data_IF_563905712693
#
_entry.id   IF_563905712693
#
_cell.length_a   1.000
_cell.length_b   1.000
_cell.length_c   1.000
_cell.angle_alpha   90.00
_cell.angle_beta   90.00
_cell.angle_gamma   90.00
#
_symmetry.space_group_name_H-M   'P 1'
#
loop_
_entity.id
_entity.type
_entity.pdbx_description
1 polymer ?
#
# COMPACT_ATOMS: atom_id res chain seq x y z
N UNK A 1 -3.82 -10.67 10.34
CA UNK A 1 -4.34 -9.71 11.29
C UNK A 1 -6.25 -9.40 10.61
N UNK A 2 -6.30 -10.73 11.40
CA UNK A 2 -7.52 -11.19 10.93
C UNK A 2 -9.04 -10.43 11.97
N UNK A 3 -8.51 -10.03 13.47
CA UNK A 3 -9.21 -9.78 14.71
C UNK A 3 -9.82 -8.56 14.67
N UNK A 4 -8.99 -7.73 14.05
CA UNK A 4 -9.58 -6.40 13.84
C UNK A 4 -10.74 -6.20 13.53
N UNK A 5 -11.16 -6.94 11.78
CA UNK A 5 -11.71 -6.93 11.12
C UNK A 5 -13.01 -7.24 11.63
N UNK A 6 -13.24 -8.77 12.35
CA UNK A 6 -13.96 -9.08 12.99
C UNK A 6 -14.40 -8.47 13.42
N UNK A 7 -13.68 -7.85 14.53
CA UNK A 7 -14.41 -6.36 16.12
C UNK A 7 -15.38 -5.44 14.85
N UNK A 8 -14.70 -4.76 13.88
CA UNK A 8 -15.23 -3.87 12.99
C UNK A 8 -16.62 -4.95 12.43
N UNK A 9 -16.68 -6.29 12.01
CA UNK A 9 -17.34 -6.60 11.59
C UNK A 9 -18.80 -7.13 12.63
N UNK A 10 -18.34 -7.06 13.77
CA UNK A 10 -19.45 -7.28 14.93
C UNK A 10 -19.73 -5.97 15.50
N UNK A 11 -19.19 -4.87 16.05
CA UNK A 11 -19.53 -3.62 16.11
C UNK A 11 -20.44 -3.35 15.02
N UNK A 12 -20.18 -3.59 13.59
CA UNK A 12 -21.27 -2.89 12.56
C UNK A 12 -22.62 -4.08 12.21
N UNK A 13 -22.94 -5.09 13.09
CA UNK A 13 -24.19 -5.97 13.68
C UNK A 13 -24.70 -5.47 14.38
N UNK A 14 -23.79 -4.70 15.46
CA UNK A 14 -24.50 -4.44 16.40
C UNK A 14 -25.34 -3.27 16.45
N UNK A 15 -25.03 -2.65 15.04
CA UNK A 15 -25.82 -1.41 14.50
C UNK A 15 -24.67 -0.19 15.03
N UNK A 16 -23.70 -0.40 15.12
CA UNK A 16 -22.99 0.91 15.42
C UNK A 16 -22.64 2.06 14.53
N UNK A 17 -22.32 3.34 14.17
CA UNK A 17 -21.84 3.73 13.09
C UNK A 17 -20.73 3.95 12.96
N UNK A 18 -20.45 4.28 11.61
CA UNK A 18 -19.16 3.78 11.34
C UNK A 18 -18.28 5.22 12.10
N UNK A 19 -18.12 6.18 12.18
CA UNK A 19 -17.53 7.10 12.79
C UNK A 19 -17.21 6.49 14.15
N UNK A 20 -18.33 5.83 15.10
CA UNK A 20 -17.92 5.66 16.46
C UNK A 20 -17.14 4.40 16.25
N UNK A 21 -17.14 3.28 15.57
CA UNK A 21 -16.47 2.13 15.06
C UNK A 21 -14.39 2.34 15.13
N UNK A 22 -14.82 3.68 13.80
CA UNK A 22 -13.35 4.03 13.59
C UNK A 22 -12.99 5.04 14.32
N UNK A 23 -13.59 5.94 15.42
CA UNK A 23 -12.81 6.41 16.93
C UNK A 23 -11.94 4.97 17.66
N UNK A 24 -13.01 4.08 17.72
CA UNK A 24 -12.84 2.96 19.06
C UNK A 24 -11.69 2.25 18.65
N UNK A 25 -11.44 1.59 17.01
CA UNK A 25 -10.66 1.01 16.72
C UNK A 25 -9.42 1.48 15.99
N UNK A 26 -9.48 3.16 16.19
CA UNK A 26 -8.19 3.89 15.54
C UNK A 26 -7.79 4.03 14.07
N UNK A 27 -8.74 3.49 13.53
CA UNK A 27 -8.83 3.91 12.25
C UNK A 27 -9.44 4.30 11.14
N UNK A 28 -9.57 4.59 9.84
CA UNK A 28 -10.14 6.02 9.35
C UNK A 28 -11.60 5.39 9.05
N UNK A 29 -12.23 6.42 8.68
CA UNK A 29 -13.79 5.61 8.64
C UNK A 29 -14.09 5.14 7.46
N UNK A 30 -13.34 5.82 6.10
CA UNK A 30 -12.81 5.23 5.13
C UNK A 30 -12.60 3.49 4.44
N UNK A 31 -12.03 3.23 5.71
CA UNK A 31 -11.46 1.67 5.90
C UNK A 31 -12.57 1.23 6.51
N UNK A 32 -13.35 1.33 7.27
CA UNK A 32 -14.41 0.77 7.99
C UNK A 32 -15.49 0.73 6.81
N UNK A 33 -15.94 1.71 6.18
CA UNK A 33 -16.74 1.54 5.36
C UNK A 33 -16.48 0.72 4.07
N UNK A 34 -15.31 0.60 3.50
CA UNK A 34 -14.68 -0.21 2.76
C UNK A 34 -14.81 -1.89 3.01
N UNK A 35 -14.53 -1.76 4.41
CA UNK A 35 -14.39 -3.13 5.04
C UNK A 35 -16.19 -3.86 5.20
N UNK A 36 -17.26 -2.59 5.58
CA UNK A 36 -18.66 -2.80 5.85
C UNK A 36 -18.99 -3.51 4.06
N UNK A 37 -18.51 -2.53 3.67
CA UNK A 37 -19.53 -3.05 1.89
C UNK A 37 -19.09 -4.09 1.18
N UNK A 38 -17.38 -4.83 1.35
CA UNK A 38 -16.79 -6.09 1.33
C UNK A 38 -17.85 -6.97 2.30
N UNK A 39 -17.93 -6.89 2.92
CA UNK A 39 -18.52 -8.00 4.45
C UNK A 39 -20.01 -8.24 3.70
N UNK A 40 -20.59 -7.18 3.44
CA UNK A 40 -22.44 -7.27 3.00
C UNK A 40 -22.38 -8.18 1.85
N UNK A 41 -21.14 -8.27 0.85
CA UNK A 41 -21.38 -8.71 -0.28
C UNK A 41 -20.57 -10.07 -0.58
N UNK A 42 -19.51 -10.64 0.53
CA UNK A 42 -18.99 -11.51 0.53
C UNK A 42 -18.98 -12.33 1.76
N UNK A 43 -19.19 -11.47 3.21
CA UNK A 43 -19.46 -12.58 4.18
C UNK A 43 -18.22 -12.41 5.01
N UNK A 44 -18.03 -13.77 5.56
CA UNK A 44 -16.92 -14.44 5.94
C UNK A 44 -15.87 -14.19 5.09
N UNK A 45 -15.62 -14.74 4.11
CA UNK A 45 -14.28 -14.76 3.06
C UNK A 45 -14.21 -13.29 3.05
N UNK A 46 -15.08 -12.02 2.97
CA UNK A 46 -14.88 -10.75 2.76
C UNK A 46 -13.58 -10.38 4.21
N UNK A 47 -13.91 -10.85 5.32
CA UNK A 47 -13.14 -10.52 6.16
C UNK A 47 -11.06 -10.79 6.02
N UNK A 48 -11.22 -11.77 5.37
CA UNK A 48 -9.55 -12.41 4.57
C UNK A 48 -9.17 -10.73 4.36
N UNK A 49 -7.71 -10.33 4.51
CA UNK A 49 -7.27 -9.75 3.04
C UNK A 49 -7.34 -9.99 2.08
N UNK A 50 -7.41 -9.25 0.92
CA UNK A 50 -7.64 -9.17 0.11
C UNK A 50 -6.08 -9.48 -0.84
N UNK A 51 -6.09 -10.40 -1.58
CA UNK A 51 -5.09 -10.50 -2.99
C UNK A 51 -4.04 -8.97 -2.65
N UNK A 52 -3.23 -8.23 -2.01
CA UNK A 52 -2.88 -6.88 -2.64
C UNK A 52 -3.00 -7.12 -4.39
N UNK A 53 -3.90 -6.67 -4.77
CA UNK A 53 -3.76 -6.34 -6.62
C UNK A 53 -2.71 -5.25 -6.88
N UNK A 54 -1.46 -5.53 -6.55
CA UNK A 54 -0.51 -4.76 -7.42
C UNK A 54 -0.47 -4.65 -8.60
N UNK A 55 0.39 -3.96 -9.54
CA UNK A 55 0.07 -3.75 -10.98
C UNK A 55 0.93 -4.58 -11.05
N UNK A 56 -0.24 -5.86 -12.43
CA UNK A 56 0.65 -6.65 -13.19
C UNK A 56 1.96 -6.72 -13.62
N UNK A 57 2.79 -7.89 -13.27
CA UNK A 57 3.86 -7.66 -13.64
C UNK A 57 4.30 -7.38 -15.41
N UNK A 58 4.65 -6.61 -15.49
CA UNK A 58 4.79 -6.37 -17.22
C UNK A 58 5.89 -7.22 -17.69
N UNK A 59 6.67 -6.54 -17.15
CA UNK A 59 8.36 -8.10 -17.22
C UNK A 59 8.48 -8.92 -16.71
N UNK A 60 8.37 -10.44 -17.72
CA UNK A 60 8.85 -11.30 -17.06
C UNK A 60 9.98 -11.65 -16.28
N UNK A 61 10.09 -12.94 -15.56
CA UNK A 61 10.64 -13.33 -14.87
C UNK A 61 12.61 -13.14 -15.09
N UNK A 62 12.91 -13.35 -16.07
CA UNK A 62 14.18 -13.01 -16.97
C UNK A 62 14.19 -11.48 -16.65
N UNK A 63 13.67 -10.67 -17.29
CA UNK A 63 14.08 -9.12 -16.84
C UNK A 63 14.09 -8.50 -15.73
N UNK A 64 13.29 -9.14 -14.84
CA UNK A 64 13.08 -8.80 -13.42
C UNK A 64 14.42 -9.29 -12.84
N UNK A 65 15.36 -10.14 -13.27
CA UNK A 65 16.25 -10.49 -12.67
C UNK A 65 17.29 -9.73 -13.21
N UNK A 66 17.07 -10.12 -14.77
CA UNK A 66 18.04 -8.86 -15.19
C UNK A 66 18.38 -7.18 -14.60
N UNK A 67 17.39 -6.77 -14.48
CA UNK A 67 17.37 -5.72 -13.66
C UNK A 67 17.73 -5.43 -12.63
N UNK A 68 17.71 -6.30 -11.80
CA UNK A 68 17.79 -6.53 -10.29
C UNK A 68 19.86 -6.75 -10.90
N UNK A 69 20.10 -7.81 -10.97
CA UNK A 69 21.61 -7.87 -11.15
C UNK A 69 22.22 -6.28 -11.91
N UNK A 70 21.73 -5.76 -12.90
CA UNK A 70 22.30 -4.62 -13.18
C UNK A 70 22.37 -3.02 -12.29
N UNK A 71 21.45 -3.73 -11.30
CA UNK A 71 21.63 -2.99 -10.02
C UNK A 71 22.44 -3.19 -9.15
N UNK A 72 22.65 -4.33 -8.53
CA UNK A 72 23.57 -5.05 -7.84
C UNK A 72 24.83 -5.42 -8.34
N UNK A 73 24.98 -5.37 -9.49
CA UNK A 73 26.71 -5.53 -9.86
C UNK A 73 27.47 -4.39 -9.61
N UNK A 74 28.64 -4.39 -8.91
CA UNK A 74 29.78 -3.98 -9.22
C UNK A 74 29.99 -2.78 -10.33
N UNK A 75 29.54 -1.62 -10.05
CA UNK A 75 30.16 -1.17 -11.48
C UNK A 75 31.78 -0.99 -11.15
N UNK A 76 32.64 -1.61 -12.70
CA UNK A 76 33.67 -0.95 -12.70
C UNK A 76 34.04 0.37 -12.70
N UNK A 77 34.82 1.23 -12.20
CA UNK A 77 35.36 2.30 -11.61
C UNK A 77 35.42 3.36 -12.35
N UNK A 78 34.75 4.52 -11.94
CA UNK A 78 33.61 5.05 -13.73
C UNK A 78 35.13 6.16 -13.38
N UNK A 79 35.81 6.06 -14.86
CA UNK A 79 36.71 6.79 -15.60
C UNK A 79 36.23 8.50 -15.63
N UNK A 80 35.16 9.32 -14.72
CA UNK A 80 35.09 10.19 -14.66
C UNK A 80 33.66 10.98 -13.97
N UNK A 81 33.76 12.42 -13.34
CA UNK A 81 32.52 13.36 -13.09
C UNK A 81 31.95 12.79 -11.25
N UNK A 82 32.13 13.48 -10.89
CA UNK A 82 31.27 13.27 -9.39
C UNK A 82 29.81 13.96 -10.04
N UNK A 83 28.73 13.38 -9.34
CA UNK A 83 27.53 14.21 -9.66
C UNK A 83 27.56 15.12 -8.59
N UNK A 84 27.36 16.88 -9.15
CA UNK A 84 27.08 17.71 -8.26
C UNK A 84 25.85 18.74 -8.53
N UNK A 85 24.71 18.40 -7.74
CA UNK A 85 23.23 18.88 -7.74
C UNK A 85 23.90 20.51 -7.42
N UNK A 86 23.70 21.32 -9.20
CA UNK A 86 23.59 22.38 -9.61
C UNK A 86 22.04 23.39 -9.36
N UNK A 87 21.89 23.58 -7.79
CA UNK A 87 20.58 24.03 -7.33
C UNK A 87 20.90 25.49 -7.33
N UNK A 88 20.90 26.00 -8.50
CA UNK A 88 20.89 27.28 -8.82
C UNK A 88 19.56 27.98 -9.72
N UNK A 89 18.68 28.48 -8.88
CA UNK A 89 17.75 29.38 -9.73
C UNK A 89 17.33 30.01 -8.71
N UNK A 90 17.66 31.40 -9.24
CA UNK A 90 17.49 32.59 -8.36
C UNK A 90 15.96 33.50 -8.57
N UNK A 91 15.05 33.84 -8.02
CA UNK A 91 14.00 34.52 -8.11
C UNK A 91 13.83 35.84 -7.90
N UNK A 92 13.98 36.62 -8.64
CA UNK A 92 13.51 38.49 -8.71
C UNK A 92 12.64 38.06 -7.70
N UNK A 93 12.77 40.11 -6.78
CA UNK A 93 11.70 40.02 -6.11
C UNK A 93 10.29 41.22 -7.15
#
# INVERSE_FOLDING_TARGET
>A
MQVLRAKIALAAADGLANAAIACEMKVSVNTIRKLRGRFAFGGLVALADARRSGRPHVYGPQVRVAVVASGTATPERPRGGKWTSRGGMARPK
#
